data_IF_970726896588
#
_entry.id   IF_970726896588
#
_cell.length_a   1.000
_cell.length_b   1.000
_cell.length_c   1.000
_cell.angle_alpha   90.00
_cell.angle_beta   90.00
_cell.angle_gamma   90.00
#
_symmetry.space_group_name_H-M   'P 1'
#
loop_
_entity.id
_entity.type
_entity.pdbx_description
1 polymer ?
#
# COMPACT_ATOMS: atom_id res chain seq x y z
N UNK A 1 8.30 -27.76 -9.36
CA UNK A 1 6.73 -27.04 -9.65
C UNK A 1 6.87 -25.54 -8.89
N UNK A 2 6.95 -24.34 -9.63
CA UNK A 2 6.96 -23.25 -8.77
C UNK A 2 5.46 -22.94 -8.91
N UNK A 3 5.04 -22.75 -7.70
CA UNK A 3 3.70 -22.54 -7.46
C UNK A 3 3.59 -20.74 -7.80
N UNK A 4 2.79 -20.23 -8.46
CA UNK A 4 3.06 -18.54 -8.59
C UNK A 4 2.01 -18.33 -7.57
N UNK A 5 2.80 -16.95 -6.88
CA UNK A 5 2.27 -16.14 -5.88
C UNK A 5 1.24 -15.62 -6.81
N UNK A 6 -0.14 -14.99 -7.07
CA UNK A 6 -0.34 -13.76 -7.59
C UNK A 6 -0.60 -12.35 -6.54
N UNK A 7 0.11 -11.65 -7.15
CA UNK A 7 0.60 -10.17 -6.74
C UNK A 7 -0.80 -9.19 -7.98
N UNK A 8 -1.53 -8.41 -7.00
CA UNK A 8 -1.83 -6.74 -7.58
C UNK A 8 -1.39 -5.98 -7.21
N UNK A 9 -1.39 -5.03 -8.24
CA UNK A 9 -0.31 -3.57 -8.54
C UNK A 9 -1.60 -2.53 -7.63
N UNK A 10 -1.11 -2.36 -6.55
CA UNK A 10 -1.98 -0.86 -6.53
C UNK A 10 -1.35 0.39 -7.06
N UNK A 11 -1.97 1.22 -7.99
CA UNK A 11 -1.03 3.16 -7.72
C UNK A 11 -1.70 3.61 -6.62
N UNK A 12 -0.44 4.02 -5.94
CA UNK A 12 -1.05 4.71 -4.38
C UNK A 12 -0.22 5.98 -4.54
N UNK A 13 -0.30 6.75 -5.37
CA UNK A 13 0.79 8.33 -5.45
C UNK A 13 -0.02 9.29 -4.27
N UNK A 14 1.14 9.90 -3.76
CA UNK A 14 0.84 10.90 -3.12
C UNK A 14 2.52 11.34 -1.98
N UNK A 15 2.88 10.36 -2.06
CA UNK A 15 4.30 10.46 -1.42
C UNK A 15 5.02 10.77 -2.13
N UNK A 16 5.00 9.99 -3.41
CA UNK A 16 5.66 10.02 -4.44
C UNK A 16 4.89 9.97 -6.39
N UNK A 17 4.71 10.35 -7.16
CA UNK A 17 3.94 10.64 -8.39
C UNK A 17 3.59 8.70 -8.51
N UNK A 18 4.93 8.30 -8.44
CA UNK A 18 4.96 6.92 -8.44
C UNK A 18 4.95 5.54 -7.82
N UNK A 19 4.27 6.22 -6.49
CA UNK A 19 4.34 4.70 -5.29
C UNK A 19 3.37 4.42 -6.11
N UNK A 20 3.53 2.99 -5.68
CA UNK A 20 2.73 2.00 -5.62
C UNK A 20 2.38 1.11 -4.01
N UNK A 21 1.30 0.50 -3.98
CA UNK A 21 1.50 -0.81 -2.84
C UNK A 21 1.04 -2.29 -4.04
N UNK A 22 1.32 -3.17 -3.09
CA UNK A 22 1.19 -4.30 -3.43
C UNK A 22 0.70 -5.37 -2.67
N UNK A 23 -0.86 -5.97 -2.93
CA UNK A 23 -1.22 -6.92 -2.50
C UNK A 23 -1.27 -8.25 -3.08
N UNK A 24 -0.99 -9.13 -2.19
CA UNK A 24 -1.23 -10.97 -1.68
C UNK A 24 -2.38 -10.92 -1.27
N UNK A 25 -3.31 -11.41 -2.24
CA UNK A 25 -4.34 -12.46 -1.69
C UNK A 25 -4.59 -13.24 -1.08
N UNK A 26 -3.70 -14.36 -1.98
CA UNK A 26 -3.16 -15.54 -1.38
C UNK A 26 -2.84 -15.90 0.34
N UNK A 27 -2.44 -14.42 1.01
CA UNK A 27 -1.23 -14.52 1.78
C UNK A 27 -2.46 -13.33 2.88
N UNK A 28 -3.20 -12.90 1.98
CA UNK A 28 -3.95 -11.28 3.10
C UNK A 28 -3.06 -10.43 3.61
N UNK A 29 -1.70 -10.45 2.34
CA UNK A 29 -1.11 -9.33 3.23
C UNK A 29 -1.02 -7.95 1.79
N UNK A 30 -0.81 -6.59 2.32
CA UNK A 30 -0.48 -5.64 1.76
C UNK A 30 0.52 -4.71 2.05
N UNK A 31 1.00 -4.39 1.50
CA UNK A 31 2.58 -4.13 1.37
C UNK A 31 2.41 -2.41 0.93
N UNK A 32 2.52 -1.66 1.95
CA UNK A 32 1.97 -0.07 1.62
C UNK A 32 3.08 0.89 1.05
N UNK A 33 4.27 0.57 1.93
CA UNK A 33 5.56 1.08 1.70
C UNK A 33 5.23 2.30 2.33
N UNK A 34 5.76 3.46 1.85
CA UNK A 34 5.96 4.69 2.56
C UNK A 34 4.63 5.32 2.59
N UNK A 35 3.60 5.65 1.87
CA UNK A 35 2.58 5.48 1.75
C UNK A 35 1.55 5.65 3.08
N UNK A 36 2.00 4.87 4.28
CA UNK A 36 1.46 4.27 5.34
C UNK A 36 3.09 4.05 6.62
N UNK A 37 3.02 5.31 6.80
CA UNK A 37 3.97 5.95 7.66
C UNK A 37 4.23 4.85 8.89
N UNK A 38 5.37 3.86 9.66
CA UNK A 38 5.29 3.27 10.55
C UNK A 38 5.11 3.57 11.77
N UNK A 39 5.03 3.58 12.74
CA UNK A 39 3.98 3.76 14.33
C UNK A 39 5.01 4.96 14.79
N UNK A 40 4.62 6.15 14.72
CA UNK A 40 5.78 7.31 15.15
C UNK A 40 6.36 7.80 14.28
N UNK A 41 6.17 7.63 12.89
CA UNK A 41 7.12 8.28 11.77
C UNK A 41 6.22 9.10 11.72
N UNK A 42 6.50 10.69 11.11
CA UNK A 42 5.84 11.72 10.45
C UNK A 42 5.93 11.31 9.32
N UNK A 43 4.22 11.47 8.65
CA UNK A 43 4.49 11.63 6.80
C UNK A 43 5.08 12.29 6.12
N UNK A 44 5.58 12.14 5.51
CA UNK A 44 6.24 12.37 4.24
C UNK A 44 5.71 12.61 2.87
N UNK A 45 5.50 13.59 2.48
CA UNK A 45 4.30 13.65 1.09
C UNK A 45 4.61 14.62 0.04
N UNK A 46 4.90 14.74 -1.28
CA UNK A 46 4.44 15.53 -2.43
C UNK A 46 3.16 16.00 -2.63
N UNK A 47 2.35 15.38 -2.20
CA UNK A 47 0.89 15.98 -2.52
C UNK A 47 -0.13 14.96 -1.40
N UNK A 48 -0.56 15.75 -0.64
CA UNK A 48 -1.57 15.60 0.41
C UNK A 48 -2.64 15.10 -0.11
N UNK A 49 -3.07 14.90 -1.40
CA UNK A 49 -5.00 15.28 -1.83
C UNK A 49 -4.45 13.69 -2.15
N UNK A 50 -3.62 13.52 -3.31
CA UNK A 50 -3.38 12.28 -3.78
C UNK A 50 -2.94 11.40 -2.71
N UNK A 51 -2.47 11.46 -1.63
CA UNK A 51 -2.02 10.76 -0.68
C UNK A 51 -3.23 10.22 0.35
N UNK A 52 -4.07 10.85 0.41
CA UNK A 52 -5.55 10.32 1.35
C UNK A 52 -6.06 10.03 0.21
N UNK A 53 -6.13 10.29 -1.01
CA UNK A 53 -7.29 9.32 -1.72
C UNK A 53 -6.63 7.46 -1.83
N UNK A 54 -5.08 7.62 -1.86
CA UNK A 54 -4.41 6.05 -2.41
C UNK A 54 -4.95 5.87 -0.31
N UNK A 55 -5.06 6.38 0.33
CA UNK A 55 -5.22 5.77 1.46
C UNK A 55 -6.51 4.89 1.49
N UNK A 56 -7.24 5.96 1.36
CA UNK A 56 -9.11 5.44 1.14
C UNK A 56 -8.64 4.26 0.07
N UNK A 57 -8.20 4.17 -0.70
CA UNK A 57 -8.27 2.92 -1.83
C UNK A 57 -7.61 1.93 -0.70
N UNK A 58 -6.56 1.88 -0.13
CA UNK A 58 -5.77 1.34 0.66
C UNK A 58 -6.94 0.55 1.51
N UNK A 59 -7.77 1.51 2.18
CA UNK A 59 -8.59 0.85 3.30
C UNK A 59 -9.69 0.13 2.52
N UNK A 60 -10.11 0.34 1.52
CA UNK A 60 -11.12 -0.58 0.51
C UNK A 60 -10.52 -1.83 0.37
N UNK A 61 -9.53 -1.87 0.50
CA UNK A 61 -8.98 -3.43 -0.24
C UNK A 61 -9.16 -4.29 0.83
N UNK A 62 -10.41 -5.72 0.48
CA UNK A 62 -10.60 -6.45 1.34
C UNK A 62 -9.80 -7.30 1.75
N UNK A 63 -9.54 -7.98 2.60
CA UNK A 63 -8.76 -9.36 3.08
C UNK A 63 -7.15 -8.77 2.80
N UNK A 64 -7.16 -7.66 3.01
CA UNK A 64 -5.77 -7.17 3.72
C UNK A 64 -5.80 -7.09 5.24
N UNK A 65 -5.87 -8.44 5.36
CA UNK A 65 -5.39 -8.49 7.08
C UNK A 65 -3.88 -8.94 7.79
N UNK A 66 -2.63 -8.45 7.09
CA UNK A 66 -1.66 -7.99 7.51
C UNK A 66 -1.14 -6.55 6.53
N UNK A 67 -1.17 -5.52 7.28
CA UNK A 67 -0.19 -4.03 6.43
C UNK A 67 1.33 -4.05 7.03
N UNK A 68 2.15 -4.27 5.60
CA UNK A 68 3.29 -4.39 5.99
C UNK A 68 3.65 -2.77 5.43
N UNK A 69 4.17 -1.79 6.07
CA UNK A 69 4.97 -0.33 6.08
C UNK A 69 6.67 -0.06 6.34
N UNK A 70 7.61 0.16 5.76
CA UNK A 70 8.32 0.82 6.19
C UNK A 70 8.83 1.11 7.44
#
# INVERSE_FOLDING_TARGET
MGGGVRVEVLHTPGHSPGSISLFLPGEGALMCGDVVPGPGALPIYEDIRQTLESLDKLRAVKGGEVLLSQ
#
